data_IF_026674098773
#
_entry.id   IF_026674098773
#
_cell.length_a   1.000
_cell.length_b   1.000
_cell.length_c   1.000
_cell.angle_alpha   90.00
_cell.angle_beta   90.00
_cell.angle_gamma   90.00
#
_symmetry.space_group_name_H-M   'P 1'
#
loop_
_entity.id
_entity.type
_entity.pdbx_description
1 polymer ?
#
# COMPACT_ATOMS: atom_id res chain seq x y z
N UNK A 1 -4.84 9.71 16.03
CA UNK A 1 -3.57 8.62 16.02
C UNK A 1 -3.04 7.93 16.96
N UNK A 2 -3.16 7.07 17.94
CA UNK A 2 -2.47 6.63 19.13
C UNK A 2 -1.05 6.02 19.30
N UNK A 3 -0.28 6.20 20.13
CA UNK A 3 0.67 5.50 20.14
C UNK A 3 0.63 4.11 20.77
N UNK A 4 1.34 2.89 20.18
CA UNK A 4 1.57 1.72 21.16
C UNK A 4 2.38 2.40 22.40
N UNK A 5 3.41 2.93 22.38
CA UNK A 5 4.36 3.10 23.43
C UNK A 5 4.14 5.05 23.70
N UNK A 6 3.68 5.56 24.61
CA UNK A 6 3.79 7.06 25.19
C UNK A 6 4.86 7.48 24.04
N UNK A 7 4.70 8.49 24.14
CA UNK A 7 5.25 10.17 23.10
C UNK A 7 5.84 10.86 24.27
N UNK A 8 5.79 10.27 25.59
CA UNK A 8 5.99 10.91 26.52
C UNK A 8 6.33 10.24 27.97
N UNK A 9 7.41 10.33 29.06
CA UNK A 9 7.24 9.39 29.30
C UNK A 9 6.59 9.65 30.70
N UNK A 10 5.64 10.33 30.77
CA UNK A 10 4.25 10.44 31.99
C UNK A 10 3.02 9.78 31.32
N UNK A 11 3.39 9.08 29.94
CA UNK A 11 1.88 8.60 29.40
C UNK A 11 1.67 7.23 29.68
N UNK A 12 0.61 6.55 29.14
CA UNK A 12 -0.16 5.21 29.20
C UNK A 12 1.12 4.84 28.37
N UNK A 13 1.62 3.21 29.09
CA UNK A 13 3.00 2.44 28.54
C UNK A 13 4.20 2.86 28.38
N UNK A 14 4.61 4.10 29.01
CA UNK A 14 5.99 4.76 28.97
C UNK A 14 6.78 3.84 28.91
N UNK A 15 7.94 4.25 27.94
CA UNK A 15 9.25 2.89 28.12
C UNK A 15 10.37 4.32 27.98
N UNK A 16 10.96 4.59 29.18
CA UNK A 16 11.75 5.73 29.23
C UNK A 16 12.75 5.57 28.52
N UNK A 17 13.38 4.29 28.18
CA UNK A 17 14.32 3.80 27.35
C UNK A 17 14.49 4.10 25.77
N UNK A 18 13.05 4.37 25.46
CA UNK A 18 12.59 4.79 23.74
C UNK A 18 13.34 6.08 23.65
N UNK A 19 14.10 6.07 22.38
CA UNK A 19 14.83 7.48 21.89
C UNK A 19 13.55 8.30 21.05
N UNK A 20 13.38 9.25 20.56
CA UNK A 20 12.79 9.92 19.98
C UNK A 20 12.14 10.13 19.09
N UNK A 21 12.55 9.12 18.30
CA UNK A 21 12.74 8.46 16.85
C UNK A 21 12.09 7.42 16.80
N UNK A 22 12.02 6.54 17.52
CA UNK A 22 11.38 5.40 18.35
C UNK A 22 10.46 5.65 18.19
N UNK A 23 9.91 6.29 19.38
CA UNK A 23 8.16 7.04 19.51
C UNK A 23 7.75 7.29 18.35
N UNK A 24 7.93 8.31 17.64
CA UNK A 24 7.49 9.11 16.25
C UNK A 24 7.25 8.08 14.98
N UNK A 25 8.46 6.64 15.60
CA UNK A 25 8.01 5.69 14.36
C UNK A 25 7.34 5.03 14.27
N UNK A 26 6.47 4.91 12.90
CA UNK A 26 5.74 4.25 12.16
C UNK A 26 5.14 3.13 13.10
N UNK A 27 6.20 2.41 12.99
CA UNK A 27 5.88 1.10 14.16
C UNK A 27 5.07 1.18 15.49
N UNK A 28 5.30 2.36 16.02
CA UNK A 28 4.92 2.81 17.42
C UNK A 28 3.63 3.49 16.87
N UNK A 29 2.75 3.72 15.93
CA UNK A 29 1.56 4.05 15.58
C UNK A 29 0.41 3.58 15.16
N UNK A 30 -0.75 3.42 15.54
CA UNK A 30 -2.03 3.05 14.99
C UNK A 30 -3.02 4.11 14.98
N UNK A 31 -3.99 3.78 14.26
CA UNK A 31 -5.39 4.51 13.45
C UNK A 31 -6.46 4.02 14.15
N UNK A 32 -6.88 4.88 15.61
CA UNK A 32 -8.24 4.15 16.38
C UNK A 32 -9.05 5.45 16.00
N UNK A 33 -10.31 5.65 16.22
CA UNK A 33 -11.50 6.30 16.31
C UNK A 33 -11.16 7.12 17.63
N UNK A 34 -11.26 8.32 17.97
CA UNK A 34 -11.37 9.12 19.36
C UNK A 34 -11.89 8.23 20.54
N UNK A 35 -12.83 7.57 20.47
CA UNK A 35 -13.32 6.42 21.32
C UNK A 35 -12.36 5.51 21.70
N UNK A 36 -11.46 4.46 20.89
CA UNK A 36 -11.19 3.61 20.97
C UNK A 36 -9.77 3.75 21.39
N UNK A 37 -9.26 4.70 20.85
CA UNK A 37 -8.26 5.99 21.51
C UNK A 37 -7.94 6.06 23.18
N UNK A 38 -8.93 6.82 23.79
CA UNK A 38 -9.64 7.20 24.65
C UNK A 38 -9.43 5.92 25.83
N UNK A 39 -10.29 4.77 25.12
CA UNK A 39 -10.56 3.65 25.74
C UNK A 39 -8.91 3.35 26.35
N UNK A 40 -7.83 2.65 24.99
CA UNK A 40 -7.01 2.16 25.16
C UNK A 40 -5.91 3.00 26.27
N UNK A 41 -5.76 4.31 26.21
CA UNK A 41 -4.92 5.10 27.34
C UNK A 41 -5.44 4.55 28.32
N UNK A 42 -6.74 4.64 28.86
CA UNK A 42 -7.37 4.62 30.45
C UNK A 42 -7.29 3.29 30.97
N UNK A 43 -6.66 2.87 30.27
CA UNK A 43 -7.03 0.71 30.86
C UNK A 43 -5.65 0.21 30.28
N UNK A 44 -4.34 0.69 30.64
CA UNK A 44 -3.13 -0.19 29.69
C UNK A 44 -3.07 -1.44 30.26
N UNK A 45 -3.41 -1.19 31.56
CA UNK A 45 -3.35 -3.29 31.86
C UNK A 45 -4.34 -4.00 31.01
N UNK A 46 -5.39 -3.29 30.51
CA UNK A 46 -6.29 -4.27 29.78
C UNK A 46 -6.07 -4.27 28.35
N UNK A 47 -5.24 -3.47 28.08
CA UNK A 47 -4.89 -3.19 26.58
C UNK A 47 -2.98 -2.71 26.90
N UNK A 48 -2.45 -3.97 26.91
CA UNK A 48 -0.81 -4.16 27.16
C UNK A 48 -0.17 -3.80 25.32
N UNK A 49 0.86 -3.63 25.45
CA UNK A 49 1.40 -3.23 24.34
C UNK A 49 1.58 -4.47 23.20
N UNK A 50 1.88 -5.81 23.61
CA UNK A 50 1.59 -7.29 22.49
C UNK A 50 0.16 -7.28 21.75
N UNK A 51 -0.72 -6.42 22.91
CA UNK A 51 -2.30 -6.49 22.20
C UNK A 51 -2.32 -5.66 21.17
N UNK A 52 -2.21 -4.56 21.33
CA UNK A 52 -2.28 -3.43 20.31
C UNK A 52 -1.14 -3.56 19.38
N UNK A 53 0.18 -3.76 19.30
CA UNK A 53 0.58 -4.83 17.98
C UNK A 53 -0.23 -5.61 17.39
N UNK A 54 -0.64 -6.90 18.50
CA UNK A 54 -1.37 -8.09 17.59
C UNK A 54 -2.59 -6.95 16.48
N UNK A 55 -3.43 -6.40 17.45
CA UNK A 55 -4.19 -5.48 16.24
C UNK A 55 -3.65 -4.72 15.03
N UNK A 56 -2.49 -4.30 15.00
CA UNK A 56 -2.13 -4.23 13.94
C UNK A 56 -1.54 -4.61 13.03
N UNK A 57 -0.79 -6.02 13.31
CA UNK A 57 -0.61 -6.70 12.26
C UNK A 57 -1.68 -7.85 12.33
N UNK A 58 -2.56 -8.09 12.98
CA UNK A 58 -3.97 -8.49 12.56
C UNK A 58 -4.92 -7.51 11.27
N UNK A 59 -4.80 -6.06 12.07
CA UNK A 59 -4.88 -5.33 10.21
C UNK A 59 -4.64 -5.78 9.15
N UNK A 60 -2.96 -5.91 9.09
CA UNK A 60 -2.11 -6.07 7.79
C UNK A 60 -2.54 -7.41 7.54
N UNK A 61 -3.04 -8.47 7.91
CA UNK A 61 -2.89 -9.58 7.55
C UNK A 61 -4.06 -9.93 7.01
N UNK A 62 -5.54 -8.89 7.64
CA UNK A 62 -6.89 -8.64 7.06
C UNK A 62 -6.57 -8.10 6.14
N UNK A 63 -5.83 -7.05 5.74
CA UNK A 63 -5.61 -6.28 4.04
C UNK A 63 -5.10 -7.41 3.22
N UNK A 64 -4.29 -8.08 3.68
CA UNK A 64 -3.74 -9.25 2.83
C UNK A 64 -5.13 -9.91 2.65
N UNK A 65 -5.59 -10.61 3.28
CA UNK A 65 -6.90 -11.70 3.20
C UNK A 65 -7.79 -10.90 2.35
N UNK A 66 -8.13 -9.65 2.24
CA UNK A 66 -9.15 -9.04 1.58
C UNK A 66 -8.66 -8.95 0.26
N UNK A 67 -7.35 -8.70 -0.08
CA UNK A 67 -6.99 -9.01 -1.34
C UNK A 67 -7.03 -10.31 -1.85
N UNK A 68 -7.28 -11.51 -1.16
CA UNK A 68 -7.22 -12.73 -1.92
C UNK A 68 -6.45 -14.09 -2.03
N UNK A 69 -5.57 -13.23 -1.71
CA UNK A 69 -3.76 -13.48 -1.81
C UNK A 69 -3.81 -15.21 -2.13
N UNK A 70 -3.63 -15.77 -3.07
CA UNK A 70 -3.23 -17.15 -2.97
C UNK A 70 -2.23 -17.94 -3.61
N UNK A 71 -1.81 -18.71 -2.62
CA UNK A 71 -0.60 -19.06 -3.19
C UNK A 71 -0.68 -20.52 -4.28
N UNK A 72 -0.13 -20.22 -5.72
CA UNK A 72 0.01 -21.50 -6.75
C UNK A 72 0.88 -22.14 -6.96
N UNK A 73 0.24 -23.13 -7.61
CA UNK A 73 1.46 -24.13 -7.70
C UNK A 73 2.34 -24.10 -9.13
N UNK A 74 1.78 -23.47 -10.25
CA UNK A 74 2.80 -22.77 -11.30
C UNK A 74 2.78 -21.28 -11.39
N UNK A 75 3.27 -21.08 -12.30
CA UNK A 75 3.65 -19.14 -13.15
C UNK A 75 2.45 -19.25 -13.50
N UNK A 76 1.72 -20.10 -14.62
CA UNK A 76 0.86 -19.73 -15.25
C UNK A 76 -0.69 -19.62 -14.47
N UNK A 77 -0.86 -19.83 -13.27
CA UNK A 77 -2.22 -20.11 -12.20
C UNK A 77 -1.68 -18.63 -11.62
N UNK A 78 -0.61 -18.44 -11.36
CA UNK A 78 -0.03 -16.83 -10.73
C UNK A 78 -0.42 -15.68 -11.84
N UNK A 79 0.40 -15.89 -12.96
CA UNK A 79 0.04 -15.05 -14.10
C UNK A 79 -1.47 -14.70 -14.14
N UNK A 80 -2.42 -16.08 -14.57
CA UNK A 80 -3.66 -15.67 -14.69
C UNK A 80 -4.70 -14.51 -13.59
N UNK A 81 -4.55 -14.31 -12.25
CA UNK A 81 -4.59 -13.87 -11.42
C UNK A 81 -4.10 -12.43 -11.76
N UNK A 82 -2.43 -12.14 -11.81
CA UNK A 82 -2.02 -11.17 -12.06
C UNK A 82 -2.20 -10.09 -13.61
N UNK A 83 -2.25 -10.49 -14.72
CA UNK A 83 -2.59 -10.62 -15.94
C UNK A 83 -3.43 -9.36 -16.26
N UNK A 84 -4.81 -9.44 -15.47
CA UNK A 84 -6.11 -8.88 -15.45
C UNK A 84 -5.93 -7.56 -14.97
N UNK A 85 -5.28 -7.57 -14.02
CA UNK A 85 -5.21 -6.54 -13.17
C UNK A 85 -4.31 -5.26 -14.00
N UNK A 86 -3.05 -5.94 -14.05
CA UNK A 86 -2.01 -5.07 -15.37
C UNK A 86 -2.86 -4.58 -16.56
N UNK A 87 -3.60 -5.07 -16.89
CA UNK A 87 -4.48 -5.21 -18.55
C UNK A 87 -5.60 -4.06 -17.84
N UNK A 88 -6.61 -4.19 -16.64
CA UNK A 88 -7.23 -2.77 -16.63
C UNK A 88 -6.36 -1.74 -16.22
N UNK A 89 -5.52 -1.94 -15.71
CA UNK A 89 -4.89 -0.21 -15.47
C UNK A 89 -4.47 -0.13 -16.71
N UNK A 90 -3.39 -0.91 -17.03
CA UNK A 90 -2.99 -0.27 -18.79
C UNK A 90 -4.19 0.30 -19.49
N UNK A 91 -5.31 -0.29 -19.64
CA UNK A 91 -6.76 0.34 -20.67
C UNK A 91 -7.20 1.88 -19.83
N UNK A 92 -6.55 1.46 -18.45
CA UNK A 92 -7.44 2.82 -18.03
C UNK A 92 -6.42 3.42 -17.96
N UNK A 93 -4.34 3.53 -17.97
CA UNK A 93 -4.23 4.38 -17.92
C UNK A 93 -3.88 5.34 -19.61
N UNK A 94 -4.13 4.63 -20.47
CA UNK A 94 -4.12 4.83 -21.97
C UNK A 94 -5.57 5.67 -22.46
N UNK A 95 -6.73 5.58 -21.47
CA UNK A 95 -7.86 6.19 -22.09
C UNK A 95 -8.07 7.35 -21.03
N UNK A 96 -7.61 7.39 -19.92
CA UNK A 96 -8.06 8.78 -18.54
C UNK A 96 -6.65 8.98 -18.38
N UNK A 97 -5.87 8.52 -19.01
CA UNK A 97 -3.81 9.06 -18.37
C UNK A 97 -3.57 10.37 -18.34
N UNK A 98 -2.56 11.18 -17.70
CA UNK A 98 -2.18 12.77 -18.23
C UNK A 98 -1.86 12.65 -19.52
N UNK A 99 -1.81 11.85 -20.24
CA UNK A 99 -1.24 12.12 -22.34
C UNK A 99 -2.13 12.42 -22.92
N UNK A 100 -3.34 12.55 -22.16
CA UNK A 100 -4.87 12.23 -23.60
C UNK A 100 -4.63 14.20 -23.47
N UNK A 101 -5.66 14.57 -24.80
CA UNK A 101 -5.65 15.66 -25.17
C UNK A 101 -7.00 16.61 -24.06
N UNK A 102 -7.59 15.68 -23.87
CA UNK A 102 -8.48 16.11 -23.14
C UNK A 102 -7.85 16.62 -21.46
N UNK A 103 -7.29 15.78 -21.08
CA UNK A 103 -6.15 15.88 -19.85
C UNK A 103 -5.79 17.76 -19.87
N UNK A 104 -5.58 17.88 -21.26
CA UNK A 104 -5.09 19.63 -21.18
C UNK A 104 -6.04 20.88 -21.09
N UNK A 105 -6.83 20.52 -20.82
CA UNK A 105 -8.24 21.35 -20.79
C UNK A 105 -8.25 21.23 -19.56
N UNK A 106 -8.14 22.25 -18.44
CA UNK A 106 -8.88 22.24 -17.39
C UNK A 106 -10.43 22.13 -17.18
N UNK A 107 -11.60 22.02 -17.77
CA UNK A 107 -12.57 22.20 -18.09
C UNK A 107 -13.08 21.06 -18.54
N UNK A 108 -12.57 20.18 -18.65
CA UNK A 108 -13.03 19.16 -19.66
C UNK A 108 -13.61 18.02 -18.43
N UNK A 109 -13.11 17.99 -17.18
CA UNK A 109 -13.07 17.05 -15.94
C UNK A 109 -12.11 15.86 -16.05
N UNK A 110 -11.33 16.07 -17.26
CA UNK A 110 -10.36 14.95 -17.20
C UNK A 110 -9.54 15.12 -16.05
N UNK A 111 -8.99 15.58 -15.64
CA UNK A 111 -7.97 15.20 -14.22
C UNK A 111 -8.55 14.74 -12.76
N UNK A 112 -10.28 15.02 -12.61
CA UNK A 112 -10.68 14.83 -11.64
C UNK A 112 -11.20 13.03 -12.30
N UNK A 113 -11.41 13.10 -13.33
CA UNK A 113 -11.20 11.52 -13.85
C UNK A 113 -10.34 10.45 -13.25
N UNK A 114 -9.25 11.03 -13.43
CA UNK A 114 -8.22 10.67 -13.67
C UNK A 114 -7.73 9.98 -12.00
N UNK A 115 -7.88 11.55 -11.44
CA UNK A 115 -7.50 10.97 -9.99
C UNK A 115 -8.74 10.02 -9.27
N UNK A 116 -9.89 9.90 -9.90
CA UNK A 116 -10.85 9.15 -9.34
C UNK A 116 -11.01 7.55 -9.61
N UNK A 117 -9.99 7.60 -10.74
CA UNK A 117 -9.76 6.55 -11.13
C UNK A 117 -8.23 6.09 -10.48
N UNK A 118 -7.11 6.75 -10.74
CA UNK A 118 -5.96 6.42 -9.38
C UNK A 118 -6.22 5.60 -7.72
N UNK A 119 -7.48 6.55 -7.19
CA UNK A 119 -7.33 6.04 -5.95
C UNK A 119 -8.40 5.04 -5.97
N UNK A 120 -9.41 4.30 -7.01
CA UNK A 120 -10.55 3.97 -6.31
C UNK A 120 -10.46 2.42 -7.98
N UNK A 121 -9.23 2.34 -8.61
CA UNK A 121 -8.89 0.89 -9.55
C UNK A 121 -7.67 0.94 -9.46
N UNK A 122 -6.44 2.03 -10.40
CA UNK A 122 -4.73 1.50 -10.21
C UNK A 122 -4.27 1.30 -9.10
N UNK A 123 -4.02 2.28 -8.04
CA UNK A 123 -3.16 2.08 -6.80
C UNK A 123 -4.01 0.68 -6.05
N UNK A 124 -5.42 0.39 -5.98
CA UNK A 124 -5.86 -0.86 -5.41
C UNK A 124 -5.16 -2.34 -6.19
N UNK A 125 -5.25 -2.10 -7.11
CA UNK A 125 -4.89 -3.29 -8.15
C UNK A 125 -3.38 -3.35 -8.47
N UNK A 126 -2.65 -2.53 -8.36
CA UNK A 126 -1.44 -2.53 -8.13
C UNK A 126 -0.67 -3.36 -6.84
N UNK A 127 -1.73 -2.36 -5.84
CA UNK A 127 -1.12 -2.92 -4.21
C UNK A 127 -1.56 -4.55 -4.04
N UNK A 128 -2.79 -4.96 -5.16
CA UNK A 128 -2.79 -6.84 -5.62
C UNK A 128 -1.94 -7.11 -5.77
N UNK A 129 -1.35 -6.81 -6.95
CA UNK A 129 -0.46 -7.48 -8.07
C UNK A 129 0.77 -7.64 -6.77
N UNK A 130 0.96 -6.51 -6.01
CA UNK A 130 2.41 -6.46 -5.54
C UNK A 130 2.29 -7.85 -4.27
N UNK A 131 1.13 -7.77 -3.69
CA UNK A 131 0.49 -8.68 -2.83
C UNK A 131 0.50 -10.16 -3.30
N UNK A 132 -0.32 -10.33 -4.15
CA UNK A 132 -0.33 -11.86 -5.24
C UNK A 132 1.16 -11.90 -5.39
N UNK A 133 2.05 -11.38 -5.92
CA UNK A 133 3.55 -11.62 -6.30
C UNK A 133 4.29 -11.76 -5.10
N UNK A 134 4.18 -11.39 -3.79
CA UNK A 134 5.07 -11.30 -2.48
C UNK A 134 4.42 -12.91 -2.06
N UNK A 135 3.26 -12.97 -2.17
CA UNK A 135 3.29 -14.30 -1.76
C UNK A 135 3.61 -15.55 -2.45
N UNK A 136 3.86 -15.31 -3.81
CA UNK A 136 4.17 -16.48 -4.91
C UNK A 136 5.59 -15.81 -5.05
N UNK A 137 6.56 -15.46 -4.22
CA UNK A 137 7.63 -14.78 -4.56
C UNK A 137 8.53 -16.30 -5.08
N UNK A 138 8.91 -17.39 -4.83
CA UNK A 138 9.20 -18.31 -5.09
C UNK A 138 8.89 -19.08 -6.97
N UNK A 139 8.14 -18.09 -7.51
CA UNK A 139 7.47 -18.35 -8.87
C UNK A 139 8.44 -17.22 -9.53
N UNK A 140 8.89 -16.57 -9.44
CA UNK A 140 9.46 -15.42 -9.57
C UNK A 140 11.17 -15.76 -9.90
N UNK A 141 11.11 -15.58 -11.18
CA UNK A 141 12.83 -15.25 -12.06
C UNK A 141 13.41 -13.61 -11.83
N UNK A 142 14.84 -14.64 -11.60
CA UNK A 142 15.97 -13.17 -10.78
C UNK A 142 15.33 -12.23 -11.51
N UNK A 143 15.15 -11.87 -12.98
CA UNK A 143 15.12 -10.57 -13.35
C UNK A 143 13.70 -10.38 -13.20
N UNK A 144 12.66 -10.89 -12.92
CA UNK A 144 11.60 -10.29 -12.50
C UNK A 144 11.23 -9.42 -11.14
N UNK A 145 12.38 -10.53 -10.26
CA UNK A 145 12.53 -9.58 -8.88
C UNK A 145 12.74 -8.10 -8.77
N UNK A 146 13.62 -7.68 -9.75
CA UNK A 146 14.16 -6.49 -9.83
C UNK A 146 12.91 -5.68 -10.46
N UNK A 147 12.55 -6.11 -11.49
CA UNK A 147 11.20 -5.58 -11.97
C UNK A 147 9.68 -4.98 -10.84
N UNK A 148 9.95 -6.31 -10.02
CA UNK A 148 8.54 -5.89 -8.98
C UNK A 148 9.62 -4.86 -7.86
N UNK A 149 10.71 -4.88 -7.74
CA UNK A 149 11.47 -3.91 -6.62
C UNK A 149 10.30 -2.57 -7.55
N UNK A 150 11.20 -2.41 -8.48
CA UNK A 150 10.73 -1.22 -9.49
C UNK A 150 9.52 -0.80 -9.14
N UNK A 151 8.62 -1.86 -9.53
CA UNK A 151 7.06 -1.24 -9.62
C UNK A 151 6.98 -1.18 -8.30
N UNK A 152 7.11 -1.42 -7.24
CA UNK A 152 6.93 -1.42 -5.82
C UNK A 152 7.30 0.41 -5.73
N UNK A 153 8.51 0.81 -6.11
CA UNK A 153 8.81 2.13 -6.07
C UNK A 153 7.69 3.02 -6.99
N UNK A 154 7.61 2.84 -7.96
CA UNK A 154 6.37 3.26 -8.40
C UNK A 154 5.27 3.39 -7.96
N UNK A 155 4.87 2.81 -7.29
CA UNK A 155 3.54 2.87 -6.13
C UNK A 155 3.60 3.38 -5.31
N UNK A 156 4.35 3.74 -4.62
CA UNK A 156 4.96 4.85 -3.28
C UNK A 156 4.94 6.11 -4.28
N UNK A 157 5.48 6.53 -5.22
CA UNK A 157 5.80 7.31 -6.03
C UNK A 157 4.21 8.02 -6.13
N UNK A 158 3.16 6.91 -6.90
CA UNK A 158 1.60 7.62 -7.53
C UNK A 158 1.04 7.56 -6.03
N UNK A 159 1.56 6.88 -4.93
CA UNK A 159 0.70 7.71 -3.33
C UNK A 159 0.93 8.93 -3.22
N UNK A 160 2.41 9.06 -2.72
CA UNK A 160 2.57 10.27 -2.54
C UNK A 160 2.17 11.26 -3.50
N UNK A 161 1.97 10.92 -4.74
CA UNK A 161 1.70 12.46 -5.71
C UNK A 161 -0.36 12.41 -5.58
N UNK A 162 -1.04 11.23 -5.36
CA UNK A 162 -2.06 11.09 -5.49
C UNK A 162 -2.98 11.15 -4.13
N UNK A 163 -2.50 10.60 -3.10
CA UNK A 163 -2.88 10.68 -1.55
C UNK A 163 -2.46 11.79 -0.64
N UNK A 164 -1.13 11.65 -0.91
CA UNK A 164 -0.40 13.07 -0.34
C UNK A 164 -0.20 14.28 -0.71
N UNK A 165 -0.72 14.34 -1.85
CA UNK A 165 -0.71 15.63 -2.37
C UNK A 165 1.10 16.37 -2.83
N UNK A 166 2.23 15.20 -2.64
CA UNK A 166 2.96 15.99 -3.11
C UNK A 166 3.69 15.84 -4.33
N UNK A 167 3.70 16.74 -4.65
CA UNK A 167 4.38 17.48 -6.19
C UNK A 167 5.72 16.87 -6.33
N UNK A 168 6.16 15.75 -6.40
CA UNK A 168 7.80 15.01 -6.63
C UNK A 168 7.81 14.11 -8.39
N UNK A 169 8.48 13.89 -8.62
CA UNK A 169 8.48 13.47 -9.83
C UNK A 169 8.37 12.01 -9.95
N UNK A 170 7.60 11.36 -10.27
CA UNK A 170 7.04 10.05 -10.08
C UNK A 170 7.34 9.19 -11.03
N UNK A 171 8.21 7.76 -10.48
CA UNK A 171 8.97 6.57 -11.61
C UNK A 171 7.72 6.45 -12.54
N UNK A 172 8.41 5.92 -13.43
CA UNK A 172 7.48 5.67 -15.28
C UNK A 172 7.27 4.17 -14.41
N UNK A 173 6.69 3.82 -15.09
CA UNK A 173 5.73 1.97 -15.07
C UNK A 173 7.27 1.12 -15.68
N UNK A 174 7.89 0.41 -14.59
CA UNK A 174 9.12 -0.88 -14.99
C UNK A 174 8.60 -1.37 -16.47
N UNK A 175 9.61 -1.27 -17.69
CA UNK A 175 9.80 -2.11 -18.34
C UNK A 175 9.67 -3.58 -17.85
N UNK A 176 8.41 -4.42 -18.46
CA UNK A 176 8.62 -6.21 -18.15
C UNK A 176 7.72 -6.29 -17.28
N UNK A 177 7.32 -5.57 -16.46
CA UNK A 177 5.95 -5.70 -15.46
C UNK A 177 5.05 -5.88 -15.97
N UNK A 178 4.59 -5.66 -17.49
CA UNK A 178 3.58 -6.28 -18.10
C UNK A 178 3.45 -7.99 -18.44
N UNK A 179 4.85 -8.48 -18.78
CA UNK A 179 5.05 -9.36 -18.79
C UNK A 179 5.29 -10.22 -17.48
N UNK A 180 5.54 -9.95 -16.42
CA UNK A 180 6.03 -10.55 -15.27
C UNK A 180 4.87 -11.83 -14.93
N UNK A 181 5.30 -13.06 -14.86
CA UNK A 181 5.00 -14.23 -14.82
C UNK A 181 4.66 -15.05 -16.23
N UNK A 182 5.20 -14.22 -17.34
CA UNK A 182 4.93 -15.05 -18.46
C UNK A 182 5.52 -15.70 -18.63
N UNK A 183 5.55 -17.07 -19.53
CA UNK A 183 6.20 -18.34 -19.64
C UNK A 183 5.66 -19.71 -18.87
#
# INVERSE_FOLDING_TARGET
>A
MAHVFAANDDGPRAKPQMSKAERGAFENLIMLCAVCHTMIDKAPDAYPDDVIRGWKRDHAKKLQSLFGVTEFSDRGAARAVVAPLLDENRAIFERYGPHIEAAQNPESGAAETWRRKMLTRILPNSNRIIAQLDANRALLAKEELDVVEAFRQHIDDLEAVHIEDRREDASRFPAGMQDVLKG
#
